data_IF_665088344354
#
_entry.id   IF_665088344354
#
_cell.length_a   1.000
_cell.length_b   1.000
_cell.length_c   1.000
_cell.angle_alpha   90.00
_cell.angle_beta   90.00
_cell.angle_gamma   90.00
#
_symmetry.space_group_name_H-M   'P 1'
#
loop_
_entity.id
_entity.type
_entity.pdbx_description
1 polymer ?
#
# COMPACT_ATOMS: atom_id res chain seq x y z
N UNK A 1 -19.40 -51.81 4.53
CA UNK A 1 -17.93 -51.29 4.16
C UNK A 1 -17.65 -50.61 2.77
N UNK A 2 -17.48 -49.38 2.96
CA UNK A 2 -16.67 -48.28 4.17
C UNK A 2 -15.68 -47.67 2.77
N UNK A 3 -15.63 -46.41 3.14
CA UNK A 3 -14.72 -45.16 2.70
C UNK A 3 -15.32 -44.48 1.75
N UNK A 4 -15.29 -43.35 0.89
CA UNK A 4 -14.92 -42.13 1.57
C UNK A 4 -14.40 -41.07 0.04
N UNK A 5 -15.15 -39.81 0.02
CA UNK A 5 -14.46 -39.01 -0.39
C UNK A 5 -13.02 -39.04 -1.77
N UNK A 6 -13.38 -38.04 -2.52
CA UNK A 6 -12.88 -37.17 -3.69
C UNK A 6 -13.14 -36.40 -4.15
N UNK A 7 -13.94 -35.17 -3.23
CA UNK A 7 -14.12 -33.89 -3.70
C UNK A 7 -13.22 -32.99 -4.49
N UNK A 8 -12.64 -33.23 -5.97
CA UNK A 8 -12.03 -31.94 -6.20
C UNK A 8 -12.67 -30.47 -6.32
N UNK A 9 -12.60 -30.07 -5.60
CA UNK A 9 -13.38 -28.27 -6.03
C UNK A 9 -12.05 -28.15 -6.28
N UNK A 10 -11.88 -27.52 -7.68
CA UNK A 10 -10.88 -27.08 -7.98
C UNK A 10 -11.66 -25.76 -8.28
N UNK A 11 -10.97 -24.81 -7.30
CA UNK A 11 -10.43 -23.11 -7.49
C UNK A 11 -10.73 -22.39 -8.48
N UNK A 12 -12.16 -21.84 -8.82
CA UNK A 12 -12.62 -20.98 -9.36
C UNK A 12 -11.77 -19.47 -9.23
N UNK A 13 -10.65 -18.99 -9.62
CA UNK A 13 -9.77 -17.92 -9.76
C UNK A 13 -11.03 -16.93 -10.34
N UNK A 14 -11.40 -15.89 -9.61
CA UNK A 14 -11.78 -14.88 -9.79
C UNK A 14 -10.96 -13.95 -10.77
N UNK A 15 -10.76 -13.92 -12.19
CA UNK A 15 -9.97 -13.25 -12.73
C UNK A 15 -11.15 -11.64 -12.84
N UNK A 16 -11.41 -11.32 -12.22
CA UNK A 16 -11.71 -9.80 -12.04
C UNK A 16 -10.94 -9.03 -11.30
N UNK A 17 -10.23 -7.90 -11.52
CA UNK A 17 -9.83 -6.57 -10.86
C UNK A 17 -10.89 -6.52 -9.88
N UNK A 18 -10.67 -6.45 -8.67
CA UNK A 18 -12.13 -6.14 -7.79
C UNK A 18 -12.43 -4.22 -8.35
N UNK A 19 -13.51 -3.80 -8.06
CA UNK A 19 -14.06 -2.95 -8.16
C UNK A 19 -13.11 -1.68 -7.49
N UNK A 20 -12.67 -2.09 -6.40
CA UNK A 20 -11.20 -1.34 -5.98
C UNK A 20 -10.25 -1.08 -6.52
N UNK A 21 -9.88 -2.26 -7.62
CA UNK A 21 -8.38 -1.94 -8.15
C UNK A 21 -8.66 -1.56 -9.38
N UNK A 22 -10.11 -1.89 -10.10
CA UNK A 22 -10.01 -0.57 -11.22
C UNK A 22 -9.75 0.92 -10.61
N UNK A 23 -10.63 1.02 -9.77
CA UNK A 23 -10.73 2.66 -9.04
C UNK A 23 -9.41 3.06 -8.50
N UNK A 24 -8.64 2.01 -8.10
CA UNK A 24 -7.26 2.80 -7.74
C UNK A 24 -6.44 3.19 -9.02
N UNK A 25 -6.34 1.98 -9.97
CA UNK A 25 -5.58 2.21 -11.43
C UNK A 25 -6.22 3.55 -11.86
N UNK A 26 -7.64 4.01 -11.80
CA UNK A 26 -7.84 5.46 -12.62
C UNK A 26 -7.44 6.27 -11.73
N UNK A 27 -7.24 6.32 -10.51
CA UNK A 27 -7.05 7.62 -9.46
C UNK A 27 -5.05 7.53 -10.03
N UNK A 28 -4.82 6.88 -9.90
CA UNK A 28 -3.56 6.62 -10.58
C UNK A 28 -2.95 7.24 -11.96
N UNK A 29 -3.71 6.78 -13.14
CA UNK A 29 -4.00 7.48 -14.37
C UNK A 29 -4.51 8.71 -14.44
N UNK A 30 -5.27 9.54 -13.15
CA UNK A 30 -5.50 10.94 -13.28
C UNK A 30 -4.35 11.49 -12.84
N UNK A 31 -3.70 10.93 -11.32
CA UNK A 31 -2.66 11.79 -10.95
C UNK A 31 -1.16 11.72 -11.83
N UNK A 32 -0.97 10.79 -12.24
CA UNK A 32 -0.29 10.84 -13.83
C UNK A 32 -0.40 11.63 -14.57
N UNK A 33 -1.49 11.94 -15.04
CA UNK A 33 -1.71 13.21 -16.09
C UNK A 33 -1.44 14.59 -15.41
N UNK A 34 -1.55 14.57 -14.20
CA UNK A 34 -0.67 15.93 -13.14
C UNK A 34 0.83 15.87 -13.59
N UNK A 35 1.39 15.01 -13.70
CA UNK A 35 3.04 14.79 -13.76
C UNK A 35 2.94 14.38 -12.35
N UNK A 36 4.69 14.36 -11.98
CA UNK A 36 6.10 14.27 -10.91
C UNK A 36 6.64 15.06 -10.95
N UNK A 37 6.29 16.03 -9.70
CA UNK A 37 8.16 16.23 -9.47
C UNK A 37 9.32 15.68 -9.26
N UNK A 38 9.10 14.49 -9.11
CA UNK A 38 10.03 13.01 -9.03
C UNK A 38 11.29 13.37 -10.16
N UNK A 39 12.33 13.55 -9.84
CA UNK A 39 13.37 13.58 -11.07
C UNK A 39 14.33 11.80 -11.11
N UNK A 40 14.12 11.58 -9.97
CA UNK A 40 15.03 10.47 -10.07
C UNK A 40 14.48 9.25 -8.91
N UNK A 41 15.08 7.92 -8.76
CA UNK A 41 14.60 7.30 -7.60
C UNK A 41 15.28 7.46 -6.26
N UNK A 42 16.64 7.88 -6.22
CA UNK A 42 17.65 8.51 -5.35
C UNK A 42 16.79 9.90 -4.95
N UNK A 43 15.94 10.75 -5.46
CA UNK A 43 14.98 11.41 -4.73
C UNK A 43 13.81 11.37 -3.78
N UNK A 44 13.59 9.96 -4.19
CA UNK A 44 12.36 9.07 -3.42
C UNK A 44 13.47 8.63 -2.15
N UNK A 45 14.64 8.09 -1.94
CA UNK A 45 15.57 7.74 -1.11
C UNK A 45 15.73 9.01 -0.19
N UNK A 46 15.88 9.75 -0.67
CA UNK A 46 16.29 11.42 0.03
C UNK A 46 15.10 11.60 1.02
N UNK A 47 14.15 11.33 0.82
CA UNK A 47 12.36 11.23 1.61
C UNK A 47 12.63 10.69 2.90
N UNK A 48 13.17 8.93 2.80
CA UNK A 48 12.98 8.20 3.81
C UNK A 48 12.64 8.63 4.88
N UNK A 49 13.53 9.33 5.66
CA UNK A 49 13.82 9.56 6.90
C UNK A 49 12.95 9.93 7.46
N UNK A 50 11.84 11.27 6.52
CA UNK A 50 10.79 11.75 6.55
C UNK A 50 9.55 11.43 6.42
N UNK A 51 9.44 10.12 5.73
CA UNK A 51 8.56 9.71 5.56
C UNK A 51 8.65 8.62 6.27
N UNK A 52 9.09 8.01 7.12
CA UNK A 52 9.35 7.43 8.64
C UNK A 52 8.96 8.25 9.58
N UNK A 53 9.24 9.55 9.74
CA UNK A 53 9.03 10.06 10.73
C UNK A 53 7.50 10.62 10.99
N UNK A 54 6.81 10.30 9.83
CA UNK A 54 5.49 11.21 9.50
C UNK A 54 4.72 9.85 9.41
N UNK A 55 5.21 8.46 9.09
CA UNK A 55 4.69 6.93 9.47
C UNK A 55 3.98 6.38 10.87
N UNK A 56 5.38 6.70 11.60
CA UNK A 56 5.65 6.64 12.91
C UNK A 56 4.43 7.12 13.21
N UNK A 57 4.02 9.01 13.04
CA UNK A 57 3.00 9.38 13.84
C UNK A 57 1.54 9.05 13.53
N UNK A 58 1.14 7.94 12.72
CA UNK A 58 -0.12 7.41 12.54
C UNK A 58 0.10 6.16 13.51
N UNK A 59 1.00 6.05 14.42
CA UNK A 59 1.32 5.18 15.29
C UNK A 59 0.03 4.92 16.41
N UNK A 60 -0.38 5.79 17.21
CA UNK A 60 -0.91 6.66 18.10
C UNK A 60 -2.77 6.65 17.65
N UNK A 61 -2.60 6.56 16.09
CA UNK A 61 -3.90 6.20 15.44
C UNK A 61 -4.33 5.05 15.09
N UNK A 62 -3.53 3.94 14.91
CA UNK A 62 -3.07 2.93 14.93
C UNK A 62 -4.03 2.12 16.04
N UNK A 63 -3.48 2.53 17.46
CA UNK A 63 -3.75 2.16 18.91
C UNK A 63 -4.75 2.49 19.06
N UNK A 64 -5.80 3.93 18.38
CA UNK A 64 -7.16 4.27 18.31
C UNK A 64 -7.95 2.86 18.00
N UNK A 65 -7.51 2.14 16.79
CA UNK A 65 -8.15 1.82 15.89
C UNK A 65 -8.66 0.05 16.82
N UNK A 66 -6.97 -0.14 17.53
CA UNK A 66 -6.61 -1.50 18.04
C UNK A 66 -7.08 -1.01 19.33
N UNK A 67 -8.05 -2.01 19.82
CA UNK A 67 -9.40 -1.87 21.15
C UNK A 67 -8.73 -3.03 22.23
N UNK A 68 -8.67 -3.72 21.45
CA UNK A 68 -8.00 -4.70 22.56
C UNK A 68 -6.19 -4.91 22.74
N UNK A 69 -5.57 -3.93 21.34
CA UNK A 69 -3.92 -3.53 21.60
C UNK A 69 -3.36 -5.06 21.40
N UNK A 70 -4.01 -6.32 20.61
CA UNK A 70 -3.08 -7.10 20.38
C UNK A 70 -1.81 -7.04 19.21
N UNK A 71 -1.95 -5.80 18.62
CA UNK A 71 -1.00 -5.32 17.30
C UNK A 71 -1.41 -5.75 16.19
N UNK A 72 -2.81 -6.07 15.56
CA UNK A 72 -3.14 -5.82 14.56
C UNK A 72 -4.51 -5.52 14.53
N UNK A 73 -4.71 -4.71 13.65
CA UNK A 73 -6.66 -4.45 13.59
C UNK A 73 -7.65 -5.10 13.04
N UNK A 74 -8.63 -5.46 13.41
CA UNK A 74 -9.27 -6.90 12.96
C UNK A 74 -10.64 -6.52 12.05
N UNK A 75 -11.67 -6.35 11.69
CA UNK A 75 -12.80 -6.14 10.91
C UNK A 75 -13.35 -5.30 11.53
N UNK A 76 -14.05 -5.93 12.73
CA UNK A 76 -14.89 -5.15 13.73
C UNK A 76 -14.30 -3.89 14.14
N UNK A 77 -13.11 -4.05 14.70
CA UNK A 77 -12.23 -2.73 15.08
C UNK A 77 -12.24 -1.56 14.07
N UNK A 78 -12.14 -2.12 13.24
CA UNK A 78 -11.70 -1.23 11.53
C UNK A 78 -13.52 -0.64 11.59
N UNK A 79 -14.72 -1.01 11.77
CA UNK A 79 -15.52 -0.71 11.47
C UNK A 79 -16.27 -0.31 12.54
N UNK A 80 -15.64 -0.46 13.93
CA UNK A 80 -16.17 0.14 14.74
C UNK A 80 -15.79 1.90 15.18
N UNK A 81 -14.88 1.50 14.49
CA UNK A 81 -13.69 3.21 14.43
C UNK A 81 -14.45 4.32 13.52
N UNK A 82 -14.63 3.19 12.15
CA UNK A 82 -15.18 4.40 11.38
C UNK A 82 -16.81 5.03 11.64
N UNK A 83 -17.24 4.27 12.33
CA UNK A 83 -18.35 4.90 13.42
C UNK A 83 -17.92 5.66 14.46
N UNK A 84 -16.76 5.07 14.89
CA UNK A 84 -16.88 7.11 16.43
C UNK A 84 -16.51 7.90 15.37
N UNK A 85 -15.59 7.96 14.46
CA UNK A 85 -14.91 8.95 13.52
C UNK A 85 -16.18 9.20 13.01
N UNK A 86 -17.87 8.87 12.82
CA UNK A 86 -18.83 9.33 12.00
C UNK A 86 -18.80 9.14 10.65
N UNK A 87 -17.74 8.22 10.17
CA UNK A 87 -17.54 8.42 9.01
C UNK A 87 -18.47 7.28 7.98
N UNK A 88 -19.10 7.63 6.94
CA UNK A 88 -19.92 6.64 6.02
C UNK A 88 -19.36 5.65 5.57
N UNK A 89 -18.69 4.65 5.64
CA UNK A 89 -18.59 3.65 4.53
C UNK A 89 -19.73 2.38 5.01
N UNK A 90 -20.06 1.64 3.59
CA UNK A 90 -20.60 0.55 3.74
C UNK A 90 -20.18 -0.78 4.26
N UNK A 91 -20.69 -1.81 4.92
CA UNK A 91 -20.17 -3.01 5.20
C UNK A 91 -19.05 -3.70 3.57
N UNK A 92 -19.50 -3.18 2.47
CA UNK A 92 -18.88 -4.11 1.41
C UNK A 92 -17.86 -3.39 1.33
N UNK A 93 -17.55 -1.82 1.42
CA UNK A 93 -16.79 -1.04 1.22
C UNK A 93 -15.53 -1.63 2.16
N UNK A 94 -16.07 -1.57 3.33
CA UNK A 94 -14.98 -1.50 4.79
C UNK A 94 -14.45 -2.88 4.27
N UNK A 95 -15.33 -4.27 3.39
CA UNK A 95 -14.54 -5.59 3.32
C UNK A 95 -14.10 -5.41 2.25
N UNK A 96 -14.23 -4.77 0.96
CA UNK A 96 -12.97 -4.66 -0.05
C UNK A 96 -12.18 -4.16 0.54
N UNK A 97 -11.73 -2.63 0.99
CA UNK A 97 -10.57 -2.31 1.49
C UNK A 97 -9.68 -2.82 2.87
N UNK A 98 -10.70 -3.75 3.48
CA UNK A 98 -9.61 -4.94 4.16
C UNK A 98 -9.52 -6.19 3.85
N UNK A 99 -9.57 -6.34 2.42
CA UNK A 99 -9.38 -7.28 1.77
C UNK A 99 -8.13 -6.89 0.55
N UNK A 100 -7.92 -5.97 0.82
CA UNK A 100 -7.25 -5.08 -0.47
C UNK A 100 -5.62 -4.99 0.42
N UNK A 101 -6.00 -4.42 1.93
CA UNK A 101 -5.02 -4.37 2.54
C UNK A 101 -4.10 -5.53 3.77
N UNK A 102 -4.97 -6.97 3.75
CA UNK A 102 -4.52 -7.88 4.65
C UNK A 102 -3.56 -8.59 3.10
N UNK A 103 -2.48 -8.34 2.79
CA UNK A 103 -1.63 -8.42 2.06
C UNK A 103 -0.88 -10.14 2.38
N UNK A 104 -0.75 -10.66 3.55
CA UNK A 104 -0.10 -11.45 4.11
C UNK A 104 -1.10 -12.71 4.74
N UNK A 105 -2.80 -12.17 4.51
CA UNK A 105 -4.10 -13.11 4.74
C UNK A 105 -4.04 -13.85 6.14
N UNK A 106 -3.45 -13.10 6.92
CA UNK A 106 -3.75 -13.62 8.91
C UNK A 106 -4.83 -12.61 8.92
N UNK A 107 -6.12 -11.67 8.51
CA UNK A 107 -6.92 -11.51 8.94
C UNK A 107 -6.82 -10.74 9.64
N UNK A 108 -5.43 -10.28 9.99
CA UNK A 108 -5.26 -9.09 11.14
C UNK A 108 -4.59 -7.96 9.86
N UNK A 109 -4.82 -6.78 10.33
CA UNK A 109 -4.11 -5.65 9.81
C UNK A 109 -2.97 -4.96 10.49
N UNK A 110 -1.87 -5.39 10.47
CA UNK A 110 -0.50 -5.15 10.93
C UNK A 110 -0.72 -3.80 10.76
N UNK A 111 0.26 -2.95 11.90
CA UNK A 111 0.73 -1.27 11.24
C UNK A 111 1.28 -1.17 10.02
N UNK A 112 2.11 -1.65 9.29
CA UNK A 112 2.19 -1.52 7.90
C UNK A 112 1.48 -1.69 7.41
N UNK A 113 0.54 -2.92 7.09
CA UNK A 113 -0.64 -2.93 6.40
C UNK A 113 -2.05 -1.45 6.35
N UNK A 114 -1.72 -1.01 7.30
CA UNK A 114 -2.65 0.16 8.31
C UNK A 114 -2.11 1.04 7.25
N UNK A 115 -0.99 1.12 7.43
CA UNK A 115 -0.07 2.53 6.54
C UNK A 115 -0.37 2.14 5.01
N UNK A 116 -0.68 1.02 4.13
CA UNK A 116 -1.37 0.74 3.27
C UNK A 116 -2.80 1.41 3.00
N UNK A 117 -3.69 0.81 4.10
CA UNK A 117 -4.71 1.55 4.00
C UNK A 117 -5.14 2.36 4.12
N UNK A 118 -4.60 3.57 4.57
CA UNK A 118 -4.28 4.66 5.20
C UNK A 118 -4.02 5.44 3.49
N UNK A 119 -2.99 4.65 3.10
CA UNK A 119 -2.63 5.57 1.24
C UNK A 119 -3.99 5.47 0.34
N UNK A 120 -4.29 4.04 0.02
CA UNK A 120 -5.63 3.70 -0.32
C UNK A 120 -6.85 4.29 -0.19
N UNK A 121 -7.37 4.90 1.27
CA UNK A 121 -7.98 5.94 1.42
C UNK A 121 -7.61 6.74 0.97
N UNK A 122 -6.56 7.60 1.03
CA UNK A 122 -5.78 8.72 0.41
C UNK A 122 -5.93 9.10 -1.04
N UNK A 123 -6.06 8.21 -1.49
CA UNK A 123 -6.11 7.77 -3.23
C UNK A 123 -6.86 7.61 -3.76
N UNK A 124 -8.12 7.23 -2.60
CA UNK A 124 -9.52 6.95 -3.39
C UNK A 124 -10.63 8.25 -3.57
N UNK A 125 -10.00 9.25 -3.00
CA UNK A 125 -10.30 10.43 -2.91
C UNK A 125 -12.27 10.17 -3.09
N UNK A 126 -12.37 9.61 -2.28
CA UNK A 126 -13.85 9.42 -1.59
C UNK A 126 -14.37 10.22 -0.72
N UNK A 127 -15.31 11.16 -1.12
CA UNK A 127 -16.39 12.35 -0.02
C UNK A 127 -16.09 12.07 1.21
N UNK A 128 -16.20 10.69 1.70
CA UNK A 128 -16.52 10.27 2.88
C UNK A 128 -14.75 10.10 3.60
N UNK A 129 -13.51 10.08 2.46
CA UNK A 129 -12.65 10.28 2.59
C UNK A 129 -11.95 11.81 2.93
N UNK A 130 -12.27 12.70 2.80
CA UNK A 130 -12.32 14.15 2.83
C UNK A 130 -12.51 14.60 4.18
N UNK A 131 -13.78 13.70 5.05
CA UNK A 131 -14.02 13.97 6.16
C UNK A 131 -13.84 12.93 7.40
N UNK A 132 -12.82 11.91 6.90
CA UNK A 132 -11.86 11.10 7.48
C UNK A 132 -10.52 11.42 7.34
N UNK A 133 -9.66 11.95 6.48
CA UNK A 133 -8.67 13.06 6.77
C UNK A 133 -8.67 13.93 7.50
N UNK A 134 -9.68 14.86 8.36
CA UNK A 134 -9.62 15.86 9.22
C UNK A 134 -9.79 14.97 10.01
N UNK A 135 -11.30 14.00 10.87
CA UNK A 135 -10.91 13.63 11.75
C UNK A 135 -10.61 12.78 12.15
N UNK A 136 -9.26 12.25 11.51
CA UNK A 136 -8.04 11.17 11.90
C UNK A 136 -6.95 12.24 12.16
N UNK A 137 -6.99 13.39 11.58
CA UNK A 137 -5.66 14.44 12.24
C UNK A 137 -4.32 13.65 11.35
N UNK A 138 -5.07 13.94 10.01
CA UNK A 138 -4.06 13.10 8.90
C UNK A 138 -3.18 14.12 8.32
N UNK A 139 -3.11 15.42 7.76
CA UNK A 139 -2.99 16.76 7.34
C UNK A 139 -1.75 16.19 7.52
N UNK A 140 -0.48 16.47 8.44
CA UNK A 140 0.60 16.16 8.42
C UNK A 140 1.10 15.04 7.38
N UNK A 141 0.56 13.84 6.93
CA UNK A 141 0.82 13.15 6.39
C UNK A 141 0.37 12.72 4.74
N UNK A 142 0.08 13.73 4.40
CA UNK A 142 -0.74 14.54 2.88
C UNK A 142 0.73 14.61 2.46
N UNK A 143 1.57 15.55 2.81
CA UNK A 143 2.83 15.34 1.68
C UNK A 143 3.50 14.22 1.79
N UNK A 144 3.28 13.48 2.71
CA UNK A 144 3.55 11.63 2.56
C UNK A 144 3.21 10.71 1.71
N UNK A 145 1.84 10.80 1.97
CA UNK A 145 0.83 9.85 0.61
C UNK A 145 1.15 10.76 -0.21
N UNK A 146 1.17 11.93 -0.95
CA UNK A 146 1.57 12.48 -2.20
C UNK A 146 3.22 11.80 -2.42
N UNK A 147 4.03 12.01 -2.17
CA UNK A 147 5.04 11.44 -1.97
C UNK A 147 5.37 9.89 -2.54
N UNK A 148 4.52 9.07 -1.73
CA UNK A 148 4.14 7.98 -2.23
C UNK A 148 3.53 7.88 -3.76
N UNK A 149 2.64 8.15 -4.11
CA UNK A 149 1.78 8.31 -5.03
C UNK A 149 2.60 8.71 -6.26
N UNK A 150 3.75 9.91 -6.03
CA UNK A 150 4.10 10.26 -7.10
C UNK A 150 5.54 9.66 -7.49
N UNK A 151 6.10 8.99 -6.26
CA UNK A 151 6.84 7.90 -6.81
C UNK A 151 6.74 6.23 -7.30
N UNK A 152 5.44 5.98 -7.26
CA UNK A 152 4.79 4.96 -7.65
C UNK A 152 4.19 5.51 -9.40
N UNK A 153 3.52 6.62 -9.31
CA UNK A 153 3.72 7.63 -11.34
C UNK A 153 4.74 7.82 -11.57
N UNK A 154 6.14 7.65 -10.88
CA UNK A 154 7.38 8.23 -11.45
C UNK A 154 7.56 6.65 -11.76
N UNK A 155 7.55 5.82 -11.41
CA UNK A 155 8.03 3.83 -11.72
C UNK A 155 6.96 3.47 -13.17
N UNK A 156 5.32 3.81 -13.17
CA UNK A 156 4.78 3.60 -13.96
C UNK A 156 4.85 4.60 -15.35
N UNK A 157 5.46 3.89 -16.38
CA UNK A 157 6.08 5.32 -17.25
C UNK A 157 4.79 5.51 -18.43
N UNK A 158 4.20 4.12 -18.92
CA UNK A 158 3.35 3.46 -19.67
C UNK A 158 1.75 3.95 -18.72
N UNK A 159 1.70 4.35 -17.80
CA UNK A 159 0.26 4.65 -17.29
C UNK A 159 -0.83 3.87 -17.37
N UNK A 160 -0.71 2.28 -17.52
CA UNK A 160 -1.32 1.27 -17.31
C UNK A 160 -2.00 1.33 -16.01
N UNK A 161 -1.18 1.49 -14.93
CA UNK A 161 -1.45 1.15 -13.17
C UNK A 161 -0.62 0.32 -13.02
N UNK A 162 0.03 -0.23 -13.59
CA UNK A 162 1.46 -0.87 -13.01
C UNK A 162 2.92 -1.13 -13.13
N UNK A 163 3.25 -1.54 -12.25
CA UNK A 163 5.16 -1.23 -12.89
C UNK A 163 5.72 -2.52 -13.42
N UNK A 164 5.72 -2.79 -14.54
CA UNK A 164 6.75 -3.71 -14.69
C UNK A 164 7.95 -3.79 -14.95
N UNK A 165 9.15 -5.19 -14.89
CA UNK A 165 10.19 -4.99 -14.47
C UNK A 165 10.95 -4.04 -15.28
N UNK A 166 10.97 -3.78 -16.69
CA UNK A 166 11.03 -2.90 -17.94
C UNK A 166 11.21 -1.30 -17.12
N UNK A 167 9.90 -0.95 -16.75
CA UNK A 167 10.03 0.66 -16.49
C UNK A 167 10.60 0.33 -14.69
N UNK A 168 10.81 -0.66 -13.93
CA UNK A 168 11.82 -0.52 -12.78
C UNK A 168 12.75 -0.52 -13.39
N UNK A 169 13.58 -1.07 -13.70
CA UNK A 169 15.17 -0.94 -14.60
C UNK A 169 15.01 0.28 -15.41
N UNK A 170 14.19 0.68 -16.12
CA UNK A 170 14.76 2.18 -16.47
C UNK A 170 14.53 3.38 -15.74
N UNK A 171 13.63 3.25 -14.67
CA UNK A 171 13.03 4.41 -13.78
C UNK A 171 14.78 4.47 -12.95
N UNK A 172 14.91 3.52 -12.58
CA UNK A 172 16.46 3.82 -11.78
C UNK A 172 17.93 3.76 -12.73
N UNK A 173 17.99 3.24 -14.24
CA UNK A 173 19.24 3.15 -15.11
C UNK A 173 18.85 4.98 -15.54
N UNK A 174 17.88 5.68 -15.54
CA UNK A 174 17.83 7.37 -15.89
C UNK A 174 18.74 8.02 -15.03
N UNK A 175 18.67 7.38 -13.77
CA UNK A 175 19.25 8.23 -12.59
C UNK A 175 21.16 8.19 -12.60
N UNK A 176 21.14 6.63 -12.67
CA UNK A 176 22.35 5.97 -12.83
C UNK A 176 23.29 6.41 -13.72
N UNK A 177 24.56 7.01 -13.76
CA UNK A 177 25.82 7.23 -14.72
C UNK A 177 25.77 5.73 -14.76
N UNK A 178 25.25 4.84 -15.45
CA UNK A 178 25.80 3.35 -16.58
C UNK A 178 26.62 2.74 -15.50
N UNK A 179 26.14 2.76 -14.04
CA UNK A 179 26.82 1.42 -13.52
C UNK A 179 26.04 0.17 -13.48
N UNK A 180 26.15 -0.72 -14.33
CA UNK A 180 25.96 -2.22 -14.30
C UNK A 180 24.99 -2.84 -12.92
N UNK A 181 25.82 -1.95 -11.72
CA UNK A 181 24.72 -2.37 -10.41
C UNK A 181 23.49 -1.61 -10.24
N UNK A 182 23.30 -0.89 -10.63
CA UNK A 182 21.64 0.04 -10.67
C UNK A 182 20.99 -1.67 -11.03
N UNK A 183 21.05 -1.95 -11.88
CA UNK A 183 20.09 -2.90 -12.80
C UNK A 183 20.03 -4.00 -11.46
N UNK A 184 20.99 -4.43 -11.10
CA UNK A 184 21.15 -5.73 -9.83
C UNK A 184 19.99 -5.20 -8.56
N UNK A 185 20.21 -3.96 -8.32
CA UNK A 185 19.62 -3.35 -7.23
C UNK A 185 17.94 -2.80 -7.80
N UNK A 186 17.84 -2.34 -8.95
CA UNK A 186 16.53 -2.72 -9.77
C UNK A 186 15.48 -4.01 -9.40
N UNK A 187 16.57 -5.21 -10.15
CA UNK A 187 16.05 -6.34 -9.90
C UNK A 187 15.38 -6.88 -8.59
N UNK A 188 16.37 -6.39 -7.72
CA UNK A 188 15.95 -7.33 -6.30
C UNK A 188 15.13 -6.19 -5.23
N UNK A 189 14.58 -5.14 -5.52
CA UNK A 189 13.58 -3.96 -5.17
C UNK A 189 12.17 -4.54 -6.20
N UNK A 190 12.32 -4.98 -7.35
CA UNK A 190 11.56 -5.58 -8.17
C UNK A 190 10.48 -6.57 -7.42
N UNK A 191 11.97 -7.80 -7.58
CA UNK A 191 11.30 -8.93 -6.68
C UNK A 191 10.59 -8.80 -5.29
N UNK A 192 11.24 -7.67 -4.78
CA UNK A 192 10.54 -7.20 -3.52
C UNK A 192 9.30 -6.83 -3.31
N UNK A 193 9.20 -6.22 -4.21
CA UNK A 193 7.44 -5.67 -4.59
C UNK A 193 6.75 -7.01 -5.27
N UNK A 194 7.29 -7.36 -6.51
CA UNK A 194 6.20 -8.48 -6.64
C UNK A 194 6.21 -9.95 -5.95
N UNK A 195 4.79 -9.37 -4.88
CA UNK A 195 5.12 -10.51 -3.79
C UNK A 195 4.24 -12.09 -4.45
N UNK A 196 3.03 -11.67 -5.64
CA UNK A 196 2.52 -12.55 -6.46
C UNK A 196 3.38 -13.22 -7.65
N UNK A 197 4.05 -12.90 -7.95
CA UNK A 197 5.24 -13.26 -9.15
C UNK A 197 4.68 -13.22 -10.08
N UNK A 198 3.63 -12.05 -10.53
CA UNK A 198 2.62 -12.44 -11.45
C UNK A 198 4.19 -11.41 -12.87
N UNK A 199 5.04 -10.69 -12.19
CA UNK A 199 5.55 -9.86 -13.17
C UNK A 199 5.37 -8.35 -13.24
N UNK A 200 4.10 -8.05 -12.54
CA UNK A 200 3.90 -6.27 -12.50
C UNK A 200 3.37 -6.73 -11.43
N UNK A 201 3.96 -5.10 -10.46
CA UNK A 201 3.71 -4.43 -9.42
C UNK A 201 2.51 -3.66 -9.57
N UNK A 202 1.54 -4.22 -8.59
CA UNK A 202 0.47 -3.29 -8.12
C UNK A 202 0.77 -1.56 -7.31
N UNK A 203 -0.02 -0.78 -6.88
CA UNK A 203 0.45 -0.17 -6.21
C UNK A 203 0.36 -0.56 -4.98
N UNK A 204 -0.60 -1.71 -3.77
CA UNK A 204 -0.34 -2.31 -2.83
C UNK A 204 0.92 -2.68 -2.45
N UNK A 205 0.98 -3.52 -3.60
CA UNK A 205 2.57 -4.07 -3.24
C UNK A 205 3.46 -3.43 -3.34
N UNK A 206 3.67 -2.84 -4.16
CA UNK A 206 4.30 -1.28 -3.64
C UNK A 206 4.21 -0.19 -2.65
N UNK A 207 3.10 -0.36 -2.28
CA UNK A 207 3.66 0.50 -0.79
C UNK A 207 3.92 -0.62 0.44
N UNK A 208 3.70 -1.89 0.32
CA UNK A 208 3.97 -2.68 1.49
C UNK A 208 5.52 -3.09 1.39
N UNK A 209 6.11 -3.16 -0.22
CA UNK A 209 7.46 -3.35 0.17
C UNK A 209 8.12 -2.07 0.66
N UNK A 210 7.50 -0.86 0.28
CA UNK A 210 7.99 0.54 0.50
C UNK A 210 7.56 0.65 1.90
N UNK A 211 7.55 0.45 2.89
CA UNK A 211 7.26 0.25 4.28
C UNK A 211 8.22 -0.18 5.00
N UNK A 212 8.31 -1.64 4.49
CA UNK A 212 9.94 -2.78 4.68
C UNK A 212 11.06 -1.83 5.04
N UNK A 213 10.88 -0.97 3.51
CA UNK A 213 12.57 -0.36 2.57
C UNK A 213 12.60 0.95 4.15
N UNK A 214 11.65 1.57 4.74
CA UNK A 214 11.78 2.62 5.28
C UNK A 214 11.92 2.45 6.99
N UNK A 215 11.64 0.73 6.70
CA UNK A 215 12.17 0.47 8.04
C UNK A 215 11.15 0.61 9.37
N UNK A 216 9.65 0.29 8.76
CA UNK A 216 8.34 0.82 9.59
C UNK A 216 8.31 -0.79 10.05
N UNK A 217 8.66 -1.77 9.80
CA UNK A 217 8.20 -3.11 10.04
C UNK A 217 9.71 -3.85 11.05
N UNK A 218 10.43 -3.13 11.78
CA UNK A 218 11.33 -4.28 12.74
C UNK A 218 11.03 -3.50 14.24
N UNK A 219 10.77 -4.30 15.13
CA UNK A 219 11.18 -3.87 16.23
C UNK A 219 11.17 -3.13 17.21
N UNK A 220 10.65 -1.96 17.89
CA UNK A 220 11.27 -1.07 18.44
C UNK A 220 10.99 -1.72 20.30
N UNK A 221 11.68 -2.81 19.77
CA UNK A 221 11.06 -3.23 21.34
C UNK A 221 12.75 -3.82 21.40
N UNK A 222 13.49 -3.50 21.03
CA UNK A 222 14.93 -3.80 21.70
C UNK A 222 16.06 -2.74 22.07
N UNK A 223 14.84 -2.23 23.09
CA UNK A 223 15.70 -1.54 24.09
C UNK A 223 15.05 -1.74 25.22
N UNK A 224 15.68 -3.20 26.44
CA UNK A 224 15.22 -3.42 27.63
C UNK A 224 16.99 -3.33 28.18
#
# INVERSE_FOLDING_TARGET
MGAILGRHDTLKRSSHGSKLETKMVESMQQRASHGTSLKSFDSIIMKFPKIDESLRKCKTIFEQFDEDSNGEIDKQELKHCFQKLEISFTEEEINELFEACDINEDMGMKFNEFIVFLCLIYLLNEPAVSEAKIKMGLGNLEATFETLVDAFVFLDKNKDGYVSKEEMVQSINETATGERSSGRIAMRRFEEMDWDKNGMVTFKEFLFAFTRWVGIDENEDDDE
#
